data_IF_469868421200
#
_entry.id   IF_469868421200
#
_cell.length_a   1.000
_cell.length_b   1.000
_cell.length_c   1.000
_cell.angle_alpha   90.00
_cell.angle_beta   90.00
_cell.angle_gamma   90.00
#
_symmetry.space_group_name_H-M   'P 1'
#
loop_
_entity.id
_entity.type
_entity.pdbx_description
1 polymer ?
#
# COMPACT_ATOMS: atom_id res chain seq x y z
N UNK A 1 -12.75 -1.51 -1.20
CA UNK A 1 -11.59 -1.29 -2.25
C UNK A 1 -10.77 -1.92 -1.68
N UNK A 2 -10.24 -2.71 -2.44
CA UNK A 2 -8.48 -3.53 -2.01
C UNK A 2 -7.76 -3.43 -3.83
N UNK A 3 -8.33 -3.29 -4.90
CA UNK A 3 -7.81 -2.88 -5.68
C UNK A 3 -5.73 -2.04 -5.65
N UNK A 4 -6.22 -0.70 -5.49
CA UNK A 4 -5.46 -0.17 -5.14
C UNK A 4 -4.37 -0.35 -4.25
N UNK A 5 -4.17 -1.04 -3.15
CA UNK A 5 -3.44 -1.93 -2.43
C UNK A 5 -2.98 -3.05 -3.35
N UNK A 6 -3.72 -3.75 -3.69
CA UNK A 6 -2.92 -4.71 -4.82
C UNK A 6 -2.10 -4.24 -5.58
N UNK A 7 -2.55 -3.35 -6.21
CA UNK A 7 -1.66 -2.59 -7.50
C UNK A 7 -0.26 -1.77 -6.63
N UNK A 8 -1.10 -1.22 -5.96
CA UNK A 8 1.06 -0.99 -5.24
C UNK A 8 1.46 -1.88 -4.68
N UNK A 9 1.10 -3.24 -4.26
CA UNK A 9 1.79 -4.38 -3.51
C UNK A 9 2.69 -4.69 -5.01
N UNK A 10 2.03 -5.23 -6.20
CA UNK A 10 2.72 -5.84 -7.14
C UNK A 10 3.82 -4.92 -7.76
N UNK A 11 3.34 -3.15 -7.84
CA UNK A 11 4.62 -2.43 -8.55
C UNK A 11 6.03 -1.88 -7.16
N UNK A 12 5.72 -2.48 -6.02
CA UNK A 12 6.44 -2.90 -5.15
C UNK A 12 7.68 -4.00 -5.56
N UNK A 13 6.54 -4.71 -5.83
CA UNK A 13 7.50 -6.55 -6.05
C UNK A 13 7.97 -6.22 -7.26
N UNK A 14 7.73 -5.41 -7.94
CA UNK A 14 8.48 -5.30 -9.63
C UNK A 14 9.36 -4.42 -9.35
N UNK A 15 9.21 -3.21 -8.76
CA UNK A 15 10.72 -2.33 -8.50
C UNK A 15 11.53 -3.13 -7.62
N UNK A 16 11.28 -4.17 -6.59
CA UNK A 16 11.95 -4.85 -5.92
C UNK A 16 12.98 -6.00 -6.69
N UNK A 17 12.32 -6.66 -7.83
CA UNK A 17 12.96 -7.43 -9.19
C UNK A 17 14.27 -6.92 -9.76
N UNK A 18 13.42 -5.70 -10.20
CA UNK A 18 14.68 -5.08 -10.89
C UNK A 18 15.94 -4.73 -10.65
N UNK A 19 15.89 -4.60 -9.00
CA UNK A 19 17.30 -4.75 -8.49
C UNK A 19 18.04 -5.40 -8.06
N UNK A 20 17.34 -6.75 -7.80
CA UNK A 20 18.28 -8.01 -7.43
C UNK A 20 18.03 -9.14 -8.32
N UNK A 21 17.42 -8.87 -9.49
CA UNK A 21 17.28 -9.95 -10.89
C UNK A 21 18.76 -10.09 -11.57
N UNK A 22 19.44 -11.39 -11.55
CA UNK A 22 20.80 -11.29 -11.82
C UNK A 22 20.45 -12.23 -13.57
N UNK A 23 21.24 -12.01 -14.11
CA UNK A 23 21.30 -12.93 -15.71
C UNK A 23 22.92 -13.54 -15.49
N UNK A 24 22.75 -15.33 -15.42
CA UNK A 24 23.61 -15.77 -15.99
C UNK A 24 24.60 -15.76 -17.12
N UNK A 25 23.91 -15.12 -18.17
CA UNK A 25 24.44 -14.93 -19.49
C UNK A 25 24.29 -16.28 -20.58
N UNK A 26 23.21 -17.34 -19.74
CA UNK A 26 22.84 -18.60 -20.74
C UNK A 26 20.79 -18.27 -21.28
N UNK A 27 20.40 -17.08 -20.88
CA UNK A 27 19.55 -16.72 -20.88
C UNK A 27 18.74 -16.89 -19.58
N UNK A 28 19.01 -17.27 -18.72
CA UNK A 28 18.43 -17.37 -17.30
C UNK A 28 18.34 -16.52 -16.44
N UNK A 29 17.26 -15.86 -15.57
CA UNK A 29 17.01 -15.02 -14.67
C UNK A 29 17.18 -15.55 -13.13
N UNK A 30 17.73 -15.35 -12.73
CA UNK A 30 17.23 -15.40 -11.14
C UNK A 30 17.36 -14.40 -10.50
N UNK A 31 16.18 -14.90 -9.74
CA UNK A 31 16.00 -13.93 -8.43
C UNK A 31 16.48 -13.94 -6.91
N UNK A 32 17.37 -13.83 -6.40
CA UNK A 32 17.52 -14.57 -5.58
C UNK A 32 16.40 -14.17 -4.07
N UNK A 33 15.79 -15.43 -3.37
CA UNK A 33 15.03 -14.72 -2.69
C UNK A 33 15.05 -13.81 -1.31
N UNK A 34 16.72 -14.20 -0.58
CA UNK A 34 17.33 -13.14 0.10
C UNK A 34 17.55 -11.75 0.01
N UNK A 35 17.86 -11.76 -1.34
CA UNK A 35 18.02 -10.11 -1.78
C UNK A 35 16.59 -9.43 -1.89
N UNK A 36 15.55 -10.01 -2.83
CA UNK A 36 14.82 -9.36 -2.77
C UNK A 36 13.73 -8.97 -1.57
N UNK A 37 13.82 -10.27 -0.57
CA UNK A 37 13.41 -10.01 0.66
C UNK A 37 13.70 -8.61 1.60
N UNK A 38 14.89 -8.43 0.90
CA UNK A 38 15.93 -7.10 1.92
C UNK A 38 15.58 -5.79 1.61
N UNK A 39 15.56 -6.25 -0.35
CA UNK A 39 15.24 -4.82 -1.06
C UNK A 39 13.92 -4.56 -0.46
N UNK A 40 12.66 -5.30 -0.56
CA UNK A 40 11.52 -4.74 -0.47
C UNK A 40 11.57 -4.08 0.73
N UNK A 41 11.91 -4.90 1.72
CA UNK A 41 12.29 -4.14 3.22
C UNK A 41 12.66 -2.75 3.52
N UNK A 42 13.63 -2.56 2.09
CA UNK A 42 14.60 -1.47 2.49
C UNK A 42 13.71 0.16 1.37
N UNK A 43 12.70 -0.34 0.43
CA UNK A 43 11.58 0.57 0.43
C UNK A 43 11.63 2.09 1.28
N UNK A 44 11.69 2.92 0.27
CA UNK A 44 11.26 4.22 1.22
C UNK A 44 10.55 5.16 0.27
N UNK A 45 9.47 6.12 0.63
CA UNK A 45 8.42 6.84 0.03
C UNK A 45 8.33 6.67 -1.23
N UNK A 46 7.79 4.83 -1.79
CA UNK A 46 7.59 4.77 -2.99
C UNK A 46 6.27 5.20 -3.25
N UNK A 47 6.03 5.92 -4.42
CA UNK A 47 4.93 6.50 -4.51
C UNK A 47 3.62 5.73 -5.47
N UNK A 48 2.94 5.18 -4.88
CA UNK A 48 1.80 4.54 -5.14
C UNK A 48 0.18 4.94 -5.13
N UNK A 49 -0.75 4.31 -5.33
CA UNK A 49 -2.07 4.49 -5.65
C UNK A 49 -2.60 5.25 -4.44
N UNK A 50 -2.21 4.62 -3.44
CA UNK A 50 -2.68 4.59 -1.80
C UNK A 50 -1.87 5.99 -0.75
N UNK A 51 -0.81 6.31 -1.60
CA UNK A 51 0.09 7.34 -0.89
C UNK A 51 1.60 6.88 -0.81
N UNK A 52 2.46 7.20 -0.34
CA UNK A 52 4.10 6.97 -0.64
C UNK A 52 4.47 6.22 0.73
N UNK A 53 4.45 4.51 -0.16
CA UNK A 53 4.96 3.65 1.04
C UNK A 53 6.67 3.45 1.07
N UNK A 54 6.08 3.18 2.75
CA UNK A 54 7.50 3.17 3.18
C UNK A 54 7.65 1.83 3.85
N UNK A 55 8.52 0.55 3.95
CA UNK A 55 8.41 -0.56 4.97
C UNK A 55 8.81 -0.04 5.98
N UNK A 56 8.61 -0.65 7.46
CA UNK A 56 8.94 -0.52 8.36
C UNK A 56 9.99 -2.00 8.86
N UNK A 57 10.60 -1.61 10.27
CA UNK A 57 10.62 -3.60 10.34
C UNK A 57 10.15 -4.48 10.65
N UNK A 58 8.74 -4.38 10.52
CA UNK A 58 7.82 -5.46 10.77
C UNK A 58 6.95 -6.19 9.46
N UNK A 59 7.52 -5.08 8.37
CA UNK A 59 7.44 -5.10 7.02
C UNK A 59 5.88 -4.90 6.82
N UNK A 60 5.37 -3.60 7.39
CA UNK A 60 4.22 -2.75 7.34
C UNK A 60 4.95 -1.84 6.23
N UNK A 61 3.93 -1.62 4.66
CA UNK A 61 4.52 -0.82 4.01
C UNK A 61 3.06 0.67 3.71
N UNK A 62 2.07 0.57 4.86
CA UNK A 62 1.09 1.33 4.28
C UNK A 62 1.44 2.63 4.41
N UNK A 63 1.13 3.56 3.76
CA UNK A 63 0.36 5.20 4.41
C UNK A 63 -1.07 5.23 4.70
N UNK A 64 -0.84 4.84 6.03
CA UNK A 64 -2.34 5.02 6.37
C UNK A 64 -3.27 6.27 6.59
N UNK A 65 -4.33 6.49 5.96
CA UNK A 65 -5.08 7.73 6.08
C UNK A 65 -6.47 6.60 6.45
N UNK A 66 -6.61 6.66 7.92
CA UNK A 66 -7.74 6.00 8.87
C UNK A 66 -8.36 7.36 8.89
N UNK A 67 -9.67 7.07 9.25
CA UNK A 67 -10.89 7.81 9.42
C UNK A 67 -12.01 7.30 10.54
N UNK A 68 -12.67 7.92 10.77
CA UNK A 68 -13.48 7.13 12.00
C UNK A 68 -14.79 7.63 11.77
N UNK A 69 -16.00 7.20 11.48
CA UNK A 69 -16.86 7.57 10.75
C UNK A 69 -18.24 7.25 12.32
N UNK A 70 -19.30 8.51 12.38
CA UNK A 70 -20.19 7.97 13.73
C UNK A 70 -21.83 7.75 12.56
N UNK A 71 -22.47 6.67 13.22
CA UNK A 71 -23.51 7.07 12.67
C UNK A 71 -24.55 7.44 13.31
N UNK A 72 -25.16 8.88 12.87
CA UNK A 72 -26.00 9.81 14.20
C UNK A 72 -26.99 9.30 13.42
N UNK A 73 -27.68 9.25 12.58
CA UNK A 73 -29.59 8.91 12.00
C UNK A 73 -29.20 8.16 11.10
N UNK A 74 -29.64 6.64 11.52
CA UNK A 74 -29.50 5.59 9.77
C UNK A 74 -30.55 5.63 9.18
N UNK A 75 -31.66 6.90 9.14
CA UNK A 75 -32.66 6.99 8.09
C UNK A 75 -32.17 7.88 7.29
N UNK A 76 -30.85 8.35 7.90
CA UNK A 76 -30.60 9.56 7.03
C UNK A 76 -29.44 9.34 6.55
N UNK A 77 -28.91 8.44 6.03
CA UNK A 77 -28.10 7.62 5.35
C UNK A 77 -27.55 8.01 4.10
N UNK A 78 -26.67 8.43 3.66
CA UNK A 78 -26.00 9.28 2.90
C UNK A 78 -24.46 9.87 2.78
N UNK A 79 -23.51 8.64 2.84
CA UNK A 79 -22.25 8.56 2.91
C UNK A 79 -21.54 9.82 1.81
N UNK A 80 -22.37 10.28 0.97
CA UNK A 80 -21.15 10.77 -0.31
C UNK A 80 -21.88 12.36 0.09
N UNK A 81 -22.71 12.83 1.22
CA UNK A 81 -22.74 13.98 1.92
C UNK A 81 -22.47 14.27 3.06
N UNK A 82 -21.19 15.00 3.58
CA UNK A 82 -20.55 15.07 5.01
C UNK A 82 -21.24 15.41 5.93
N UNK A 83 -22.16 15.89 5.56
CA UNK A 83 -23.58 17.02 6.70
C UNK A 83 -24.69 15.78 7.39
N UNK A 84 -24.43 14.58 6.38
CA UNK A 84 -25.68 13.69 6.43
C UNK A 84 -24.79 12.02 7.30
N UNK A 85 -25.25 11.49 7.55
CA UNK A 85 -25.10 10.10 8.77
C UNK A 85 -24.60 9.19 7.55
N UNK A 86 -22.95 8.71 7.51
CA UNK A 86 -22.47 9.03 8.76
C UNK A 86 -21.60 10.09 9.04
N UNK A 87 -21.40 10.59 9.72
CA UNK A 87 -20.73 12.07 9.73
C UNK A 87 -19.24 11.66 10.25
N UNK A 88 -17.89 12.00 9.72
CA UNK A 88 -16.26 11.94 10.30
C UNK A 88 -16.17 12.86 11.39
N UNK A 89 -15.86 11.84 12.18
CA UNK A 89 -15.42 11.90 13.64
C UNK A 89 -14.22 12.29 14.13
N UNK A 90 -13.47 11.39 13.05
CA UNK A 90 -11.68 11.27 12.69
C UNK A 90 -11.06 11.64 11.95
N UNK A 91 -10.13 11.98 11.40
CA UNK A 91 -9.43 12.92 12.09
C UNK A 91 -10.20 14.51 12.24
N UNK A 92 -10.26 15.18 12.84
CA UNK A 92 -11.52 16.20 12.84
C UNK A 92 -11.12 17.28 12.10
#
# INVERSE_FOLDING_TARGET
AFHAHAYDGAMMLFYAITQVAVEDGSGKLYIPRQALRDALASIKNFKGLTGNLTCDVNGDCADPHIAVYQITNPDEWNPDDPNKSPVKVYPK
#
